data_IF_377306749609
#
_entry.id   IF_377306749609
#
_cell.length_a   1.000
_cell.length_b   1.000
_cell.length_c   1.000
_cell.angle_alpha   90.00
_cell.angle_beta   90.00
_cell.angle_gamma   90.00
#
_symmetry.space_group_name_H-M   'P 1'
#
loop_
_entity.id
_entity.type
_entity.pdbx_description
1 polymer ?
#
# COMPACT_ATOMS: atom_id res chain seq x y z
N UNK A 1 25.84 23.81 7.33
CA UNK A 1 26.03 21.88 6.76
C UNK A 1 26.86 21.87 8.01
N UNK A 2 26.84 20.31 8.53
CA UNK A 2 27.51 19.32 9.63
C UNK A 2 28.05 18.75 8.30
N UNK A 3 29.31 18.30 8.35
CA UNK A 3 29.58 16.88 7.24
C UNK A 3 30.38 15.99 8.35
N UNK A 4 30.04 14.75 8.26
CA UNK A 4 30.92 13.89 8.74
C UNK A 4 31.25 12.88 7.76
N UNK A 5 32.01 11.98 8.42
CA UNK A 5 32.32 10.60 7.43
C UNK A 5 32.32 9.30 8.77
N UNK A 6 32.24 8.06 8.14
CA UNK A 6 32.32 6.91 8.35
C UNK A 6 32.94 6.03 7.89
N UNK A 7 33.29 4.76 8.38
CA UNK A 7 33.34 3.34 7.54
C UNK A 7 32.71 2.45 8.03
N UNK A 8 31.47 2.03 6.41
CA UNK A 8 30.77 1.15 6.81
C UNK A 8 31.22 -0.19 6.92
N UNK A 9 31.40 -0.68 7.72
CA UNK A 9 32.20 -2.26 7.94
C UNK A 9 31.50 -3.28 8.68
N UNK A 10 30.40 -3.06 9.15
CA UNK A 10 29.69 -3.99 9.73
C UNK A 10 28.21 -4.09 8.34
N UNK A 11 28.36 -5.35 7.91
CA UNK A 11 27.23 -5.56 6.38
C UNK A 11 25.77 -5.83 6.96
N UNK A 12 24.99 -5.35 6.14
CA UNK A 12 24.24 -5.67 6.66
C UNK A 12 22.86 -4.70 6.24
N UNK A 13 21.33 -4.82 6.72
CA UNK A 13 20.14 -3.76 5.90
C UNK A 13 20.02 -3.07 7.84
N UNK A 14 20.53 -1.22 7.72
CA UNK A 14 20.63 -0.79 9.04
C UNK A 14 19.32 0.20 8.65
N UNK A 15 18.49 0.53 9.94
CA UNK A 15 17.90 1.79 9.76
C UNK A 15 19.08 2.96 10.46
N UNK A 16 18.69 4.31 9.11
CA UNK A 16 19.47 5.51 10.33
C UNK A 16 17.91 6.53 10.37
N UNK A 17 17.87 7.03 11.52
CA UNK A 17 17.19 7.81 12.02
C UNK A 17 17.63 9.08 12.71
N UNK A 18 16.62 10.23 12.91
CA UNK A 18 16.52 11.46 13.79
C UNK A 18 16.57 10.52 15.37
N UNK A 19 17.80 11.77 16.40
CA UNK A 19 17.96 10.87 17.64
C UNK A 19 17.02 12.20 18.22
N UNK A 20 16.93 13.22 17.43
CA UNK A 20 16.35 14.86 18.92
C UNK A 20 15.38 14.16 19.17
N UNK A 21 14.85 14.85 20.71
CA UNK A 21 14.06 14.32 21.37
C UNK A 21 12.86 15.35 21.16
N UNK A 22 11.61 15.05 20.94
CA UNK A 22 10.85 13.10 21.72
C UNK A 22 11.21 12.51 20.25
N UNK A 23 12.09 11.10 20.30
CA UNK A 23 12.57 10.37 19.28
C UNK A 23 11.46 10.02 18.76
N UNK A 24 10.49 9.19 19.57
CA UNK A 24 9.38 9.02 19.05
C UNK A 24 8.47 9.97 17.72
N UNK A 25 8.66 10.77 18.40
CA UNK A 25 7.69 11.96 17.64
C UNK A 25 8.51 12.52 16.13
N UNK A 26 9.67 12.31 16.24
CA UNK A 26 10.40 12.78 15.03
C UNK A 26 10.78 10.86 14.11
N UNK A 27 10.61 10.08 14.54
CA UNK A 27 10.51 8.89 13.73
C UNK A 27 8.83 8.48 13.31
N UNK A 28 7.67 9.11 13.97
CA UNK A 28 7.09 9.16 13.48
C UNK A 28 6.01 9.94 12.54
N UNK A 29 7.01 11.03 12.50
CA UNK A 29 7.16 11.85 10.96
C UNK A 29 8.00 11.56 10.12
N UNK A 30 8.50 10.42 9.60
CA UNK A 30 9.63 10.10 8.83
C UNK A 30 10.35 10.08 8.72
N UNK A 31 11.41 10.89 9.79
CA UNK A 31 12.36 10.93 10.01
C UNK A 31 13.70 9.80 9.98
N UNK A 32 13.51 8.60 9.44
CA UNK A 32 14.27 7.67 8.64
C UNK A 32 14.83 7.22 7.46
N UNK A 33 15.35 6.02 6.87
CA UNK A 33 16.14 5.41 6.50
C UNK A 33 16.95 4.71 6.28
N UNK A 34 16.77 3.84 5.03
CA UNK A 34 17.76 2.51 5.32
C UNK A 34 18.86 2.84 4.89
N UNK A 35 19.60 2.25 5.21
CA UNK A 35 21.39 2.32 5.32
C UNK A 35 21.87 0.37 4.86
N UNK A 36 22.55 0.46 3.83
CA UNK A 36 23.03 -1.31 2.65
C UNK A 36 24.13 -1.23 3.12
N UNK A 37 24.68 -2.31 3.42
CA UNK A 37 26.16 -2.29 3.85
C UNK A 37 26.42 -3.66 2.72
N UNK A 38 26.74 -3.66 1.72
CA UNK A 38 27.48 -4.97 1.26
C UNK A 38 28.83 -5.72 1.67
N UNK A 39 28.28 -6.98 2.11
CA UNK A 39 29.65 -7.68 2.88
C UNK A 39 30.50 -7.87 2.23
N UNK A 40 31.79 -8.06 2.36
CA UNK A 40 33.51 -8.19 1.40
C UNK A 40 33.18 -9.30 0.69
N UNK A 41 32.49 -10.81 0.92
CA UNK A 41 31.98 -11.16 0.60
C UNK A 41 30.64 -11.67 -0.29
N UNK A 42 30.42 -11.18 -0.93
CA UNK A 42 29.24 -10.75 -1.92
C UNK A 42 28.24 -12.03 -1.77
N UNK A 43 27.11 -11.45 -1.40
CA UNK A 43 26.23 -12.51 -1.48
C UNK A 43 25.67 -13.10 -2.86
N UNK A 44 25.51 -14.18 -3.26
CA UNK A 44 24.47 -14.38 -4.71
C UNK A 44 24.46 -13.50 -5.22
N UNK A 45 24.39 -13.56 -6.43
CA UNK A 45 23.84 -11.96 -7.44
C UNK A 45 22.11 -12.62 -7.42
N UNK A 46 21.83 -11.29 -7.47
CA UNK A 46 20.16 -11.10 -7.57
C UNK A 46 20.03 -10.22 -8.80
N UNK A 47 18.61 -10.58 -9.89
CA UNK A 47 18.49 -10.31 -10.95
C UNK A 47 17.78 -8.61 -10.68
N UNK A 48 17.15 -8.96 -9.45
CA UNK A 48 16.16 -7.42 -9.34
C UNK A 48 16.35 -7.18 -7.76
N UNK A 49 16.74 -6.03 -6.94
CA UNK A 49 17.06 -5.90 -5.77
C UNK A 49 15.48 -4.86 -5.84
N UNK A 50 15.16 -4.46 -4.04
CA UNK A 50 14.55 -3.82 -3.91
C UNK A 50 14.35 -3.34 -2.35
N UNK A 51 14.53 -2.27 -1.61
CA UNK A 51 14.84 -1.90 -0.05
C UNK A 51 13.26 -1.77 0.47
N UNK A 52 12.80 -1.99 0.81
CA UNK A 52 11.28 -1.98 1.92
C UNK A 52 11.67 -1.30 3.10
N UNK A 53 11.18 -0.52 3.25
CA UNK A 53 11.28 0.55 4.61
C UNK A 53 9.77 0.29 5.28
N UNK A 54 9.25 -0.80 6.32
CA UNK A 54 8.15 -0.56 7.09
C UNK A 54 8.31 0.41 7.81
N UNK A 55 7.27 1.22 8.30
CA UNK A 55 6.66 2.07 9.10
C UNK A 55 5.30 2.45 9.67
N UNK A 56 5.42 3.44 10.68
CA UNK A 56 3.86 3.60 10.77
C UNK A 56 3.46 4.81 10.71
N UNK A 57 2.14 5.24 10.51
CA UNK A 57 1.42 6.36 10.59
C UNK A 57 0.67 6.83 11.46
N UNK A 58 0.89 7.75 12.04
CA UNK A 58 0.20 8.24 13.78
C UNK A 58 -0.44 9.66 13.57
N UNK A 59 -1.86 9.71 12.80
CA UNK A 59 -2.13 10.69 12.43
C UNK A 59 -3.56 11.65 12.86
N UNK A 60 -3.16 12.66 13.27
CA UNK A 60 -4.56 13.05 13.56
C UNK A 60 -4.81 14.63 12.60
N UNK A 61 -6.10 14.96 12.92
CA UNK A 61 -6.67 16.12 12.11
C UNK A 61 -6.19 17.58 13.04
N UNK A 62 -5.53 18.74 11.90
CA UNK A 62 -5.28 19.50 12.87
C UNK A 62 -5.81 20.96 12.64
N UNK A 63 -6.45 21.06 11.23
CA UNK A 63 -7.46 22.07 10.70
C UNK A 63 -8.08 22.25 9.46
N UNK A 64 -9.25 21.70 9.18
CA UNK A 64 -9.46 21.54 8.20
C UNK A 64 -9.49 19.81 7.37
N UNK A 65 -8.37 19.93 6.09
CA UNK A 65 -8.22 18.85 5.65
C UNK A 65 -6.65 18.44 6.00
N UNK A 66 -6.04 19.33 7.07
CA UNK A 66 -4.65 19.52 7.63
C UNK A 66 -4.62 18.16 8.39
N UNK A 67 -3.70 17.07 8.15
CA UNK A 67 -3.61 15.86 8.97
C UNK A 67 -1.93 16.49 9.81
N UNK A 68 -2.07 16.26 10.86
CA UNK A 68 -0.43 15.98 11.68
C UNK A 68 -0.11 15.39 12.14
N UNK A 69 0.92 14.99 13.40
CA UNK A 69 1.03 13.96 13.97
C UNK A 69 0.52 13.58 15.31
N UNK A 70 0.30 12.61 15.65
CA UNK A 70 -0.55 12.31 17.27
C UNK A 70 0.00 11.54 17.85
N UNK A 71 0.77 12.79 18.61
CA UNK A 71 1.95 11.48 19.90
C UNK A 71 0.94 10.75 20.85
N UNK A 72 -0.15 11.07 20.80
CA UNK A 72 -0.73 10.52 21.62
C UNK A 72 -1.19 8.61 21.02
N UNK A 73 -1.66 9.02 20.02
CA UNK A 73 -1.55 7.35 19.55
C UNK A 73 0.05 6.70 19.41
N UNK A 74 1.03 7.49 19.09
CA UNK A 74 2.35 6.89 18.86
C UNK A 74 2.31 6.47 20.90
N UNK A 75 2.15 6.86 21.36
CA UNK A 75 2.36 6.62 23.04
C UNK A 75 1.31 5.05 23.12
N UNK A 76 0.66 5.56 22.96
CA UNK A 76 -0.83 4.05 22.49
C UNK A 76 -0.60 3.13 21.56
N UNK A 77 0.18 2.84 20.80
CA UNK A 77 0.68 2.13 19.73
C UNK A 77 -0.51 1.80 19.04
N UNK A 78 -1.13 2.98 18.66
CA UNK A 78 -2.28 2.78 17.66
C UNK A 78 -2.03 3.62 16.26
N UNK A 79 -1.45 3.32 15.38
CA UNK A 79 -1.16 3.75 13.94
C UNK A 79 -2.38 3.85 13.08
N UNK A 80 -2.72 5.14 11.92
CA UNK A 80 -3.90 5.05 11.25
C UNK A 80 -3.42 3.78 10.19
N UNK A 81 -2.27 4.26 9.73
CA UNK A 81 -1.90 3.05 8.41
C UNK A 81 -0.32 2.70 8.93
N UNK A 82 -0.02 1.88 7.98
CA UNK A 82 1.40 0.59 8.13
C UNK A 82 1.66 0.51 6.83
N UNK A 83 3.00 1.00 6.71
CA UNK A 83 3.27 1.63 5.24
C UNK A 83 4.54 0.74 4.54
N UNK A 84 4.85 0.34 3.73
CA UNK A 84 6.01 0.18 2.74
C UNK A 84 6.34 1.49 2.01
N UNK A 85 7.78 2.06 2.36
CA UNK A 85 8.33 3.04 2.14
C UNK A 85 7.26 4.67 1.70
N UNK A 86 6.61 4.81 3.04
CA UNK A 86 5.95 5.80 3.11
C UNK A 86 4.90 6.27 2.81
N UNK A 87 3.88 4.92 1.78
CA UNK A 87 2.67 4.95 1.73
C UNK A 87 2.06 3.26 1.60
N UNK A 88 0.64 3.38 2.22
CA UNK A 88 -0.28 2.35 1.96
C UNK A 88 -0.31 2.16 0.74
N UNK A 89 -0.14 0.51 0.88
CA UNK A 89 -0.79 0.02 -0.38
C UNK A 89 -0.06 0.45 -1.95
N UNK A 90 1.02 0.99 -1.80
CA UNK A 90 1.37 2.01 -2.92
C UNK A 90 2.12 0.43 -4.31
N UNK A 91 2.69 -0.61 -3.22
CA UNK A 91 2.92 -1.71 -4.25
C UNK A 91 1.94 -2.66 -4.65
N UNK A 92 0.84 -2.46 -4.10
CA UNK A 92 -0.67 -2.85 -5.47
C UNK A 92 -0.95 -2.11 -6.07
N UNK A 93 -1.40 -0.65 -6.33
CA UNK A 93 -1.07 0.05 -7.42
C UNK A 93 -0.08 -0.15 -8.92
N UNK A 94 1.33 -0.02 -7.74
CA UNK A 94 2.51 -0.19 -8.03
C UNK A 94 3.71 -1.25 -8.24
N UNK A 95 2.91 -2.35 -8.56
CA UNK A 95 3.57 -3.56 -7.91
C UNK A 95 5.11 -3.72 -8.52
N UNK A 96 5.92 -4.33 -7.81
CA UNK A 96 6.88 -4.76 -7.59
C UNK A 96 7.59 -5.49 -9.29
N UNK A 97 8.02 -5.37 -10.23
CA UNK A 97 8.39 -6.12 -11.25
C UNK A 97 9.64 -7.88 -10.76
N UNK A 98 9.48 -8.85 -11.22
CA UNK A 98 10.40 -9.95 -11.06
C UNK A 98 10.45 -10.78 -12.08
N UNK A 99 11.27 -11.05 -12.34
CA UNK A 99 11.60 -12.53 -12.72
C UNK A 99 11.46 -13.49 -12.69
N UNK A 100 10.46 -14.41 -13.23
CA UNK A 100 10.43 -15.65 -12.92
C UNK A 100 11.91 -16.53 -13.24
N UNK A 101 12.23 -17.24 -12.16
CA UNK A 101 13.07 -18.27 -12.14
C UNK A 101 14.56 -17.46 -11.88
N UNK A 102 14.55 -16.14 -11.81
CA UNK A 102 15.43 -15.73 -11.11
C UNK A 102 15.45 -15.34 -9.25
N UNK A 103 16.56 -14.76 -9.24
CA UNK A 103 16.25 -14.82 -7.64
C UNK A 103 16.41 -12.94 -7.56
N UNK A 104 15.28 -12.72 -6.86
CA UNK A 104 15.00 -11.46 -5.88
C UNK A 104 15.48 -11.11 -4.57
N UNK A 105 16.58 -10.34 -4.28
CA UNK A 105 16.53 -9.91 -3.10
C UNK A 105 15.64 -8.77 -2.71
N UNK A 106 15.23 -8.85 -0.97
CA UNK A 106 14.84 -7.51 -0.53
C UNK A 106 15.05 -7.32 0.67
N UNK A 107 15.60 -6.18 0.64
CA UNK A 107 16.55 -5.44 1.58
C UNK A 107 15.01 -4.85 2.76
N UNK A 108 14.81 -5.64 3.71
CA UNK A 108 13.99 -5.13 4.41
C UNK A 108 14.49 -4.50 5.79
N UNK A 109 13.60 -2.72 6.58
CA UNK A 109 13.72 -2.33 7.42
C UNK A 109 12.69 -2.41 8.27
N UNK A 110 12.66 -2.69 9.51
CA UNK A 110 11.50 -1.89 10.23
C UNK A 110 11.76 -0.68 10.97
N UNK A 111 11.43 0.29 10.40
CA UNK A 111 11.41 1.73 10.91
C UNK A 111 10.50 1.50 12.35
N UNK A 112 9.49 0.57 11.85
CA UNK A 112 8.61 0.91 13.41
C UNK A 112 7.89 2.16 13.36
N UNK A 113 7.92 3.22 14.68
CA UNK A 113 8.66 2.92 15.72
C UNK A 113 8.09 2.55 17.03
N UNK A 114 7.20 1.22 16.85
CA UNK A 114 6.23 0.45 17.69
C UNK A 114 5.88 -0.68 17.76
N UNK A 115 5.81 -1.21 16.52
CA UNK A 115 5.25 -2.48 15.98
C UNK A 115 6.39 -3.32 15.26
N UNK A 116 6.27 -4.38 15.79
CA UNK A 116 6.67 -5.41 14.90
C UNK A 116 6.11 -6.05 13.76
N UNK A 117 7.23 -6.04 12.78
CA UNK A 117 6.93 -6.67 11.37
C UNK A 117 6.86 -8.45 11.21
N UNK A 118 6.13 -8.75 10.44
CA UNK A 118 6.07 -10.34 10.08
C UNK A 118 6.12 -10.37 8.76
N UNK A 119 7.35 -10.16 7.93
CA UNK A 119 7.41 -9.91 6.76
C UNK A 119 6.99 -11.55 5.88
N UNK A 120 6.12 -11.55 4.82
CA UNK A 120 5.37 -13.02 4.20
C UNK A 120 5.71 -12.51 2.87
N UNK A 121 5.87 -13.16 1.65
CA UNK A 121 5.31 -13.56 0.46
C UNK A 121 4.58 -14.37 -0.07
N UNK A 122 3.10 -14.25 0.09
CA UNK A 122 2.36 -15.64 0.26
C UNK A 122 2.23 -16.21 -1.40
N UNK A 123 2.41 -17.61 -1.40
CA UNK A 123 2.75 -18.38 -2.00
C UNK A 123 4.06 -18.54 -2.68
N UNK A 124 4.98 -17.94 -1.85
CA UNK A 124 6.66 -18.10 -2.09
C UNK A 124 6.95 -18.18 -0.37
N UNK A 125 8.33 -18.88 -0.57
CA UNK A 125 9.38 -19.58 0.39
C UNK A 125 10.47 -18.45 0.46
N UNK A 126 11.44 -18.18 1.28
CA UNK A 126 12.60 -17.36 1.18
C UNK A 126 13.02 -18.29 1.27
N UNK A 127 14.43 -18.46 0.20
CA UNK A 127 15.40 -19.65 0.02
C UNK A 127 16.11 -19.27 0.78
N UNK A 128 16.35 -18.02 1.30
CA UNK A 128 17.55 -17.31 1.98
C UNK A 128 16.82 -16.07 2.94
N UNK A 129 17.42 -16.33 4.25
CA UNK A 129 17.22 -14.93 5.20
C UNK A 129 18.51 -14.61 5.72
N UNK A 130 18.87 -13.33 5.71
CA UNK A 130 20.46 -13.06 6.27
C UNK A 130 19.92 -12.36 7.34
N UNK A 131 19.66 -12.35 8.76
CA UNK A 131 19.27 -11.41 9.94
C UNK A 131 20.53 -10.15 9.92
N UNK A 132 21.74 -10.58 9.57
CA UNK A 132 23.06 -10.10 10.01
C UNK A 132 23.56 -9.58 8.65
N UNK A 133 23.09 -9.69 7.81
CA UNK A 133 23.33 -9.99 5.92
C UNK A 133 24.91 -10.39 5.91
N UNK A 134 24.81 -11.67 6.67
CA UNK A 134 26.10 -12.37 6.34
C UNK A 134 25.77 -13.73 5.93
N UNK A 135 26.26 -14.44 4.74
CA UNK A 135 26.10 -15.90 4.46
C UNK A 135 26.22 -16.70 5.39
N UNK A 136 27.20 -16.71 6.36
CA UNK A 136 27.18 -17.76 7.62
C UNK A 136 26.33 -18.10 8.35
N UNK A 137 24.98 -16.78 8.80
CA UNK A 137 24.33 -17.12 9.70
C UNK A 137 23.21 -17.21 8.82
N UNK A 138 22.77 -16.99 7.21
CA UNK A 138 21.82 -17.80 6.31
C UNK A 138 20.67 -18.61 7.01
N UNK A 139 19.65 -17.93 7.44
CA UNK A 139 18.23 -19.33 7.37
C UNK A 139 18.21 -19.54 6.30
N UNK A 140 17.54 -20.80 6.26
CA UNK A 140 17.04 -21.46 4.91
C UNK A 140 15.70 -22.28 4.67
N UNK A 141 14.64 -21.64 3.75
CA UNK A 141 13.54 -21.87 3.35
C UNK A 141 12.71 -21.83 4.65
N UNK A 142 12.48 -20.60 4.70
CA UNK A 142 11.52 -19.48 5.86
C UNK A 142 10.37 -18.87 4.80
N UNK A 143 9.37 -19.48 5.39
CA UNK A 143 7.89 -19.02 5.26
C UNK A 143 7.76 -16.99 5.68
N UNK A 144 8.28 -17.27 6.87
CA UNK A 144 7.37 -15.72 7.24
C UNK A 144 8.86 -15.69 8.47
N UNK A 145 9.19 -13.89 8.55
CA UNK A 145 10.62 -13.85 9.54
C UNK A 145 9.81 -12.57 10.55
N UNK A 146 9.95 -12.78 11.46
CA UNK A 146 9.74 -11.79 12.59
C UNK A 146 11.13 -10.23 12.43
N UNK A 147 10.48 -9.31 12.26
CA UNK A 147 11.54 -8.19 12.30
C UNK A 147 10.69 -6.95 13.60
N UNK A 148 12.28 -6.84 14.38
CA UNK A 148 11.12 -5.70 15.38
C UNK A 148 11.84 -4.31 15.07
N UNK A 149 11.33 -3.56 15.30
CA UNK A 149 11.31 -2.02 15.27
C UNK A 149 12.75 -1.72 15.72
N UNK A 150 13.28 -0.71 14.19
CA UNK A 150 15.25 -0.88 14.02
C UNK A 150 15.90 -2.06 13.50
N UNK A 151 15.17 -3.18 13.44
CA UNK A 151 15.64 -3.78 12.67
C UNK A 151 15.90 -4.28 11.33
N UNK A 152 16.98 -4.83 10.55
CA UNK A 152 16.96 -4.77 8.90
C UNK A 152 17.42 -6.31 8.57
N UNK A 153 16.89 -6.91 7.86
CA UNK A 153 16.87 -8.07 7.51
C UNK A 153 16.95 -8.29 5.59
N UNK A 154 17.99 -9.02 5.30
CA UNK A 154 18.13 -9.56 4.00
C UNK A 154 17.50 -10.97 3.37
N UNK A 155 16.09 -10.70 2.45
CA UNK A 155 15.69 -11.66 2.07
C UNK A 155 16.00 -12.25 0.60
N UNK A 156 16.06 -13.80 0.47
CA UNK A 156 16.47 -14.11 -1.12
C UNK A 156 15.30 -14.91 -1.47
N UNK A 157 14.71 -14.94 -2.41
CA UNK A 157 13.99 -15.61 -3.12
C UNK A 157 13.61 -16.11 -4.17
N UNK A 158 13.15 -17.12 -4.76
CA UNK A 158 13.27 -17.19 -6.07
C UNK A 158 11.88 -17.78 -6.56
N UNK A 159 10.85 -17.35 -7.60
CA UNK A 159 10.00 -17.27 -7.93
C UNK A 159 10.02 -18.14 -9.37
N UNK A 160 9.32 -19.47 -9.64
CA UNK A 160 9.15 -19.92 -10.05
C UNK A 160 8.14 -19.61 -11.72
N UNK A 161 7.17 -19.62 -10.93
CA UNK A 161 6.12 -19.19 -12.10
C UNK A 161 5.35 -17.70 -12.23
N UNK A 162 5.36 -17.66 -13.29
CA UNK A 162 4.58 -15.63 -13.83
C UNK A 162 3.25 -16.09 -12.85
N UNK A 163 2.90 -15.08 -12.24
CA UNK A 163 1.79 -14.67 -11.71
C UNK A 163 2.27 -13.01 -10.55
N UNK A 164 1.26 -12.46 -9.68
CA UNK A 164 0.80 -11.67 -8.70
C UNK A 164 1.18 -12.25 -7.30
N UNK A 165 2.16 -11.79 -6.74
CA UNK A 165 2.33 -13.01 -5.23
C UNK A 165 2.34 -11.37 -4.16
N UNK A 166 1.79 -11.57 -3.37
CA UNK A 166 1.33 -10.66 -2.40
C UNK A 166 2.35 -10.86 -1.55
N UNK A 167 2.91 -9.63 -1.42
CA UNK A 167 4.01 -9.48 0.11
C UNK A 167 3.09 -8.63 1.32
N UNK A 168 3.16 -8.62 2.55
CA UNK A 168 2.70 -8.28 3.69
C UNK A 168 2.98 -8.28 4.88
N UNK A 169 2.74 -7.49 5.95
CA UNK A 169 2.82 -7.54 7.47
C UNK A 169 2.34 -8.72 7.41
N UNK A 170 2.25 -10.07 8.05
CA UNK A 170 1.36 -11.02 8.50
C UNK A 170 0.74 -10.82 10.04
N UNK A 171 1.35 -9.78 10.82
CA UNK A 171 0.19 -8.93 11.51
C UNK A 171 -1.43 -9.18 11.05
N UNK A 172 -2.51 -9.17 10.48
CA UNK A 172 -3.11 -8.72 9.63
C UNK A 172 -4.01 -7.36 10.04
N UNK A 173 -3.69 -7.02 11.20
CA UNK A 173 -3.78 -6.16 11.75
C UNK A 173 -3.47 -4.72 10.96
N UNK A 174 -1.91 -4.95 10.60
CA UNK A 174 -0.88 -4.12 10.24
C UNK A 174 -1.59 -4.04 8.32
N UNK A 175 -1.60 -5.85 7.80
CA UNK A 175 -1.90 -5.53 6.34
C UNK A 175 -2.90 -4.18 5.97
N UNK A 176 -4.56 -5.18 7.20
CA UNK A 176 -5.67 -4.16 7.03
C UNK A 176 -5.45 -2.79 6.87
N UNK A 177 -4.36 -2.39 7.25
CA UNK A 177 -4.34 -0.82 7.73
C UNK A 177 -3.37 -0.46 6.35
N UNK A 178 -2.28 -1.07 5.45
CA UNK A 178 -1.70 -0.54 4.29
C UNK A 178 -0.25 -1.20 4.24
N UNK A 179 0.01 -2.52 5.00
CA UNK A 179 1.08 -2.89 5.24
C UNK A 179 1.25 -4.40 4.21
N UNK A 180 0.79 -3.84 2.94
CA UNK A 180 0.36 -4.67 1.66
C UNK A 180 1.36 -4.23 0.43
N UNK A 181 1.77 -5.64 -1.03
CA UNK A 181 2.26 -5.11 -1.83
C UNK A 181 2.53 -6.19 -2.58
N UNK A 182 2.78 -5.99 -3.90
CA UNK A 182 2.49 -6.94 -5.07
C UNK A 182 3.94 -7.21 -5.35
N UNK A 183 4.55 -8.56 -5.71
CA UNK A 183 5.66 -8.77 -7.06
C UNK A 183 4.91 -9.38 -7.92
N UNK A 184 5.04 -8.09 -9.09
CA UNK A 184 4.62 -9.00 -10.69
C UNK A 184 5.77 -9.66 -11.21
N UNK A 185 5.54 -11.08 -11.36
CA UNK A 185 6.29 -11.99 -11.37
C UNK A 185 6.20 -12.53 -13.04
N UNK A 186 7.23 -11.98 -13.82
CA UNK A 186 6.82 -12.37 -15.80
C UNK A 186 8.17 -13.39 -15.87
N UNK A 187 7.44 -13.96 -17.27
CA UNK A 187 8.05 -14.78 -17.73
C UNK A 187 9.71 -13.92 -18.17
N UNK A 188 10.52 -15.10 -18.35
CA UNK A 188 12.10 -14.57 -18.67
C UNK A 188 12.07 -13.93 -20.05
N UNK A 189 12.66 -12.32 -20.00
CA UNK A 189 12.08 -12.01 -21.81
C UNK A 189 10.90 -11.51 -22.03
N UNK A 190 9.58 -11.21 -21.21
CA UNK A 190 8.83 -10.75 -21.66
C UNK A 190 9.06 -8.89 -21.20
N UNK A 191 8.43 -8.08 -21.71
CA UNK A 191 8.36 -6.69 -21.27
C UNK A 191 7.95 -6.34 -19.80
N UNK A 192 9.13 -6.04 -19.45
CA UNK A 192 8.61 -5.46 -18.24
C UNK A 192 8.56 -3.75 -18.32
N UNK A 193 7.21 -3.84 -17.62
CA UNK A 193 7.03 -2.43 -17.62
C UNK A 193 7.52 -1.81 -16.51
N UNK A 194 8.93 -1.15 -16.66
CA UNK A 194 9.77 -0.50 -15.46
C UNK A 194 8.70 0.41 -14.85
N UNK A 195 9.22 0.15 -13.27
CA UNK A 195 8.42 0.93 -12.05
C UNK A 195 8.73 2.25 -12.72
N UNK A 196 7.44 3.06 -12.49
CA UNK A 196 7.75 4.42 -13.04
C UNK A 196 8.30 4.71 -11.82
N UNK A 197 10.06 5.06 -11.76
CA UNK A 197 10.52 5.67 -10.56
C UNK A 197 9.96 6.17 -9.45
N UNK A 198 9.21 5.52 -8.33
CA UNK A 198 9.04 6.09 -7.12
C UNK A 198 9.99 6.77 -6.92
N UNK A 199 10.76 7.85 -7.06
CA UNK A 199 12.13 8.26 -6.12
C UNK A 199 12.21 7.75 -4.73
N UNK A 200 13.33 7.59 -4.63
CA UNK A 200 13.75 6.42 -3.26
C UNK A 200 13.60 8.26 -2.70
N UNK A 201 12.62 8.80 -1.71
CA UNK A 201 12.95 9.83 -1.40
C UNK A 201 13.92 10.37 -0.64
N UNK A 202 15.10 11.18 -2.22
CA UNK A 202 15.86 12.15 -1.58
C UNK A 202 15.00 13.19 -0.75
N UNK A 203 15.62 13.19 0.66
CA UNK A 203 15.84 14.09 1.38
C UNK A 203 15.02 15.46 0.63
N UNK A 204 13.97 15.76 0.87
CA UNK A 204 13.23 17.06 0.33
C UNK A 204 13.25 17.83 1.36
N UNK A 205 13.84 18.49 1.90
CA UNK A 205 13.19 20.12 2.68
C UNK A 205 12.15 20.38 1.45
N UNK A 206 10.89 20.37 2.49
CA UNK A 206 9.73 21.18 1.88
C UNK A 206 9.76 22.16 0.78
N UNK A 207 9.51 21.84 -0.42
CA UNK A 207 8.79 23.16 -1.06
C UNK A 207 7.40 22.34 -1.69
N UNK A 208 6.27 23.07 -0.93
CA UNK A 208 5.02 22.83 -1.85
C UNK A 208 4.85 23.05 -3.28
N UNK A 209 5.12 22.08 -3.84
CA UNK A 209 4.31 22.35 -5.39
C UNK A 209 3.60 21.15 -5.34
N UNK A 210 2.31 21.63 -6.24
CA UNK A 210 1.36 21.32 -6.66
C UNK A 210 1.15 19.64 -6.97
N UNK A 211 -0.25 19.09 -6.45
CA UNK A 211 -0.75 17.80 -6.65
C UNK A 211 0.18 17.04 -8.31
N UNK A 212 0.02 15.65 -8.32
CA UNK A 212 0.37 15.15 -9.33
C UNK A 212 -1.26 15.74 -11.02
N UNK A 213 -0.93 15.96 -11.95
CA UNK A 213 -2.14 16.51 -12.62
C UNK A 213 -2.88 15.00 -13.18
N UNK A 214 -4.30 15.21 -12.56
CA UNK A 214 -4.85 14.06 -13.41
C UNK A 214 -4.89 13.93 -14.96
N UNK A 215 -5.09 12.27 -14.62
CA UNK A 215 -5.02 11.56 -15.94
C UNK A 215 -5.94 12.39 -16.90
N UNK A 216 -5.19 13.38 -18.31
CA UNK A 216 -5.61 13.54 -18.81
C UNK A 216 -7.12 12.94 -19.29
N UNK A 217 -8.48 13.62 -19.40
CA UNK A 217 -9.52 13.21 -19.61
C UNK A 217 -9.92 13.05 -21.01
N UNK A 218 -10.25 11.52 -21.73
CA UNK A 218 -10.37 11.15 -22.79
C UNK A 218 -11.64 12.79 -23.30
N UNK A 219 -11.37 13.14 -24.37
CA UNK A 219 -11.81 14.19 -25.23
C UNK A 219 -12.92 13.35 -25.45
N UNK A 220 -14.22 13.22 -24.83
CA UNK A 220 -15.50 13.27 -25.75
C UNK A 220 -16.57 12.69 -24.65
N UNK A 221 -17.78 12.90 -24.95
CA UNK A 221 -18.78 11.77 -23.71
C UNK A 221 -18.64 10.89 -23.28
N UNK A 222 -18.50 10.87 -21.73
CA UNK A 222 -18.16 9.35 -20.81
C UNK A 222 -18.88 8.24 -21.33
N UNK A 223 -18.31 7.02 -21.63
CA UNK A 223 -18.54 6.00 -21.68
C UNK A 223 -18.02 4.95 -21.20
N UNK A 224 -18.89 4.26 -20.26
CA UNK A 224 -18.42 3.27 -19.05
C UNK A 224 -17.58 2.18 -19.72
N UNK A 225 -16.44 2.01 -19.44
CA UNK A 225 -15.79 0.66 -20.24
C UNK A 225 -16.06 -0.56 -18.86
N UNK A 226 -16.70 -1.62 -19.53
CA UNK A 226 -16.40 -2.37 -18.29
C UNK A 226 -15.28 -3.12 -17.81
N UNK A 227 -13.94 -3.90 -18.61
CA UNK A 227 -12.77 -3.64 -18.49
C UNK A 227 -11.58 -3.13 -17.96
N UNK A 228 -12.24 -1.99 -17.94
CA UNK A 228 -11.49 -0.70 -16.86
C UNK A 228 -11.69 -0.20 -15.98
N UNK A 229 -12.95 -0.65 -15.56
CA UNK A 229 -14.25 -0.73 -14.44
C UNK A 229 -13.36 -2.11 -13.57
N UNK A 230 -13.32 -3.10 -14.14
CA UNK A 230 -12.95 -4.78 -13.13
C UNK A 230 -11.24 -4.60 -13.31
N UNK A 231 -10.71 -3.38 -13.52
CA UNK A 231 -9.44 -3.15 -12.96
C UNK A 231 -9.09 -2.37 -12.36
N UNK A 232 -9.70 -1.56 -12.04
CA UNK A 232 -9.79 -0.58 -11.28
C UNK A 232 -10.32 -1.24 -9.94
N UNK A 233 -11.16 -1.65 -10.11
CA UNK A 233 -11.60 -2.60 -8.59
C UNK A 233 -10.81 -3.70 -8.46
N UNK A 234 -10.23 -4.39 -9.11
CA UNK A 234 -9.54 -5.61 -8.38
C UNK A 234 -8.13 -4.65 -7.93
N UNK A 235 -7.64 -3.17 -8.15
CA UNK A 235 -6.43 -2.57 -7.78
C UNK A 235 -7.18 -1.88 -6.80
N UNK A 236 -8.29 -1.27 -6.70
CA UNK A 236 -8.34 -0.50 -4.97
C UNK A 236 -9.68 -1.10 -4.18
N UNK A 237 -10.44 -2.15 -4.76
CA UNK A 237 -11.42 -2.63 -4.14
C UNK A 237 -11.55 -3.85 -3.39
N UNK A 238 -11.65 -4.97 -4.77
CA UNK A 238 -10.81 -6.51 -4.14
C UNK A 238 -10.27 -6.58 -3.15
N UNK A 239 -9.61 -6.58 -2.41
CA UNK A 239 -9.20 -6.68 -1.23
C UNK A 239 -9.51 -6.61 -0.40
N UNK A 240 -10.84 -5.33 -0.03
CA UNK A 240 -11.86 -5.77 1.28
C UNK A 240 -12.80 -5.98 0.86
N UNK A 241 -13.24 -5.98 -0.09
CA UNK A 241 -14.94 -6.37 -1.11
C UNK A 241 -14.55 -7.92 -1.91
N UNK A 242 -13.47 -8.27 -2.01
CA UNK A 242 -13.42 -9.74 -2.60
C UNK A 242 -13.64 -9.42 -4.03
N UNK A 243 -12.88 -10.55 -5.08
CA UNK A 243 -13.17 -10.11 -6.48
C UNK A 243 -14.65 -10.59 -6.77
N UNK A 244 -15.65 -11.17 -5.79
CA UNK A 244 -16.77 -11.74 -5.97
C UNK A 244 -17.90 -10.54 -5.67
N UNK A 245 -17.49 -9.59 -4.85
CA UNK A 245 -18.25 -8.58 -4.60
C UNK A 245 -18.69 -8.56 -3.22
N UNK A 246 -18.11 -9.88 -2.51
CA UNK A 246 -19.20 -10.53 -1.19
C UNK A 246 -18.82 -10.36 0.52
N UNK A 247 -17.71 -9.50 -0.25
CA UNK A 247 -17.12 -8.44 1.31
C UNK A 247 -16.28 -9.68 2.11
N UNK A 248 -16.36 -9.38 3.03
CA UNK A 248 -15.83 -10.34 4.29
C UNK A 248 -16.81 -9.92 5.92
N UNK A 249 -17.42 -11.25 6.32
CA UNK A 249 -18.11 -10.78 7.11
C UNK A 249 -18.27 -10.84 8.20
N UNK A 250 -18.31 -9.31 8.92
CA UNK A 250 -17.65 -8.80 10.24
C UNK A 250 -16.76 -7.84 10.25
N UNK A 251 -15.89 -7.78 8.40
CA UNK A 251 -15.11 -7.02 8.48
C UNK A 251 -15.86 -5.45 7.93
N UNK A 252 -15.89 -6.44 6.38
CA UNK A 252 -16.04 -5.29 4.86
C UNK A 252 -17.46 -5.81 4.59
N UNK A 253 -18.15 -5.05 4.34
CA UNK A 253 -19.65 -5.14 3.53
C UNK A 253 -19.37 -5.73 2.13
N UNK A 254 -20.47 -6.71 1.96
CA UNK A 254 -20.90 -7.08 0.28
C UNK A 254 -21.05 -5.59 -0.52
N UNK A 255 -20.76 -5.50 -1.77
CA UNK A 255 -21.00 -4.66 -2.88
C UNK A 255 -22.28 -5.62 -3.53
N UNK A 256 -22.03 -6.98 -4.09
CA UNK A 256 -23.35 -7.82 -4.57
C UNK A 256 -24.29 -7.67 -3.81
N UNK A 257 -25.48 -6.97 -4.00
CA UNK A 257 -26.95 -6.79 -3.32
C UNK A 257 -27.21 -5.42 -2.50
N UNK A 258 -25.86 -4.76 -1.87
CA UNK A 258 -26.00 -3.67 -1.44
C UNK A 258 -26.93 -2.59 -1.77
N UNK A 259 -27.91 -2.57 -0.98
CA UNK A 259 -28.82 -0.99 -1.35
C UNK A 259 -28.51 0.15 -1.84
N UNK A 260 -27.13 0.28 -1.78
CA UNK A 260 -26.26 1.38 -1.64
C UNK A 260 -26.17 1.64 -3.24
N UNK A 261 -25.28 0.16 -3.59
CA UNK A 261 -25.10 -0.03 -4.86
C UNK A 261 -26.42 -0.03 -5.56
N UNK A 262 -27.25 -0.90 -5.21
CA UNK A 262 -28.49 -1.24 -6.35
C UNK A 262 -29.59 0.45 -6.51
N UNK A 263 -29.54 1.33 -5.31
CA UNK A 263 -30.30 2.61 -5.72
C UNK A 263 -29.98 3.47 -6.84
N UNK A 264 -30.99 3.47 -7.12
CA UNK A 264 -31.20 4.58 -8.10
C UNK A 264 -30.70 5.72 -8.14
N UNK A 265 -30.67 6.52 -6.69
CA UNK A 265 -29.53 7.66 -6.83
C UNK A 265 -28.50 7.60 -6.39
N UNK A 266 -27.72 7.41 -6.99
CA UNK A 266 -26.09 6.96 -6.92
C UNK A 266 -25.04 7.54 -6.04
N UNK A 267 -25.83 8.63 -5.41
CA UNK A 267 -25.52 10.27 -4.47
C UNK A 267 -24.59 9.04 -3.46
N UNK A 268 -25.13 8.04 -2.75
CA UNK A 268 -24.41 7.72 -1.93
C UNK A 268 -23.39 6.67 -2.14
N UNK A 269 -23.05 5.48 -3.01
CA UNK A 269 -22.67 5.25 -3.28
C UNK A 269 -21.23 5.77 -3.72
N UNK A 270 -21.57 6.79 -4.72
CA UNK A 270 -20.56 8.20 -5.13
C UNK A 270 -19.70 8.58 -3.82
N UNK A 271 -20.43 9.65 -2.69
CA UNK A 271 -19.88 9.83 -1.57
C UNK A 271 -19.13 8.92 -1.26
N UNK A 272 -19.77 7.67 -0.56
CA UNK A 272 -18.89 6.52 -0.19
C UNK A 272 -17.59 6.29 -1.17
N UNK A 273 -17.07 6.30 -1.88
CA UNK A 273 -15.96 5.82 -2.68
C UNK A 273 -15.24 7.01 -2.95
N UNK A 274 -15.89 8.59 -2.68
CA UNK A 274 -14.93 9.80 -2.97
C UNK A 274 -14.40 9.77 -1.59
N UNK A 275 -15.34 10.15 -0.66
CA UNK A 275 -14.83 10.47 0.80
C UNK A 275 -14.63 9.46 1.57
N UNK A 276 -14.73 7.94 1.12
CA UNK A 276 -14.59 6.80 2.26
C UNK A 276 -16.26 6.71 3.46
N UNK A 277 -16.05 5.78 4.26
CA UNK A 277 -16.74 5.58 5.55
C UNK A 277 -16.44 4.83 6.57
N UNK A 278 -16.90 5.08 7.35
CA UNK A 278 -16.50 4.59 8.81
C UNK A 278 -17.61 4.20 9.58
N UNK A 279 -17.62 3.17 10.19
CA UNK A 279 -19.40 2.66 11.00
C UNK A 279 -20.64 3.02 10.29
N UNK A 280 -20.73 2.90 9.26
CA UNK A 280 -21.87 3.08 8.48
C UNK A 280 -23.05 1.67 8.99
N UNK A 281 -23.84 1.79 8.93
CA UNK A 281 -25.01 0.29 8.91
C UNK A 281 -25.09 0.17 7.69
N UNK A 282 -25.20 -1.05 7.06
CA UNK A 282 -25.65 -1.49 6.25
C UNK A 282 -26.23 -2.62 6.44
N UNK A 283 -27.67 -2.72 5.62
CA UNK A 283 -28.30 -3.72 6.04
C UNK A 283 -28.42 -3.81 7.50
N UNK A 284 -28.57 -3.36 8.56
CA UNK A 284 -28.65 -3.19 10.20
C UNK A 284 -26.96 -3.84 10.63
N UNK A 285 -25.79 -4.07 9.90
CA UNK A 285 -25.01 -4.71 10.62
C UNK A 285 -23.56 -3.58 9.96
N UNK A 286 -23.05 -2.99 11.20
CA UNK A 286 -21.90 -2.12 11.38
C UNK A 286 -20.69 -2.88 11.06
N UNK A 287 -20.28 -2.18 10.14
CA UNK A 287 -18.87 -2.65 9.59
C UNK A 287 -17.95 -1.50 10.38
N UNK A 288 -16.44 -2.64 11.07
CA UNK A 288 -15.77 -1.60 12.33
C UNK A 288 -14.52 -1.07 11.38
N UNK A 289 -14.19 -1.63 10.03
CA UNK A 289 -13.19 -1.07 8.82
C UNK A 289 -13.44 0.14 8.59
N UNK A 290 -12.76 1.26 8.55
CA UNK A 290 -12.65 2.35 7.57
C UNK A 290 -12.16 1.77 6.00
N UNK A 291 -13.22 2.54 4.94
CA UNK A 291 -13.21 2.45 3.87
C UNK A 291 -12.27 3.55 3.54
N UNK A 292 -11.44 3.48 2.91
CA UNK A 292 -10.22 4.94 2.86
C UNK A 292 -11.09 6.23 1.73
N UNK A 293 -10.70 6.89 1.19
CA UNK A 293 -11.21 8.26 -0.04
C UNK A 293 -10.25 8.00 -0.76
N UNK A 294 -11.25 8.13 -2.15
CA UNK A 294 -10.67 7.95 -3.69
C UNK A 294 -10.79 9.36 -4.09
N UNK A 295 -11.24 10.42 -3.47
CA UNK A 295 -11.46 11.47 -4.19
C UNK A 295 -10.04 11.95 -4.36
N UNK A 296 -8.74 12.32 -4.01
CA UNK A 296 -7.19 12.70 -4.55
C UNK A 296 -6.76 11.57 -5.55
N UNK A 297 -6.86 10.42 -5.50
CA UNK A 297 -6.06 9.48 -6.39
C UNK A 297 -7.24 9.28 -7.71
N UNK A 298 -8.02 8.80 -7.56
CA UNK A 298 -9.20 8.70 -9.15
C UNK A 298 -9.74 9.96 -9.82
N UNK A 299 -9.62 9.73 -10.87
CA UNK A 299 -10.51 10.50 -11.47
C UNK A 299 -12.30 10.35 -11.61
N UNK A 300 -13.16 11.48 -12.04
CA UNK A 300 -14.42 11.33 -12.13
C UNK A 300 -14.68 9.91 -13.10
N UNK A 301 -14.08 9.75 -14.13
CA UNK A 301 -14.24 8.72 -14.53
C UNK A 301 -13.81 7.54 -14.77
N UNK A 302 -12.61 7.39 -13.47
CA UNK A 302 -12.44 5.91 -13.33
C UNK A 302 -13.44 5.79 -12.05
N UNK A 303 -13.69 6.76 -11.03
CA UNK A 303 -15.01 6.27 -9.90
C UNK A 303 -16.48 6.02 -10.83
N UNK A 304 -16.66 6.77 -12.14
CA UNK A 304 -17.09 5.85 -12.37
C UNK A 304 -17.48 4.81 -13.15
N UNK A 305 -16.12 4.27 -13.72
CA UNK A 305 -16.32 3.34 -14.39
C UNK A 305 -16.08 2.08 -12.98
N UNK A 306 -15.60 2.70 -12.05
CA UNK A 306 -15.50 1.34 -10.85
C UNK A 306 -16.88 1.55 -9.89
N UNK A 307 -17.63 2.64 -10.07
CA UNK A 307 -18.85 1.96 -9.57
C UNK A 307 -20.02 1.45 -10.45
N UNK A 308 -20.37 1.77 -11.66
CA UNK A 308 -20.66 0.49 -12.57
C UNK A 308 -19.82 -0.19 -12.93
N UNK A 309 -18.89 -0.85 -12.19
CA UNK A 309 -18.90 -2.40 -12.38
C UNK A 309 -19.16 -3.09 -10.96
N UNK A 310 -19.19 -2.25 -9.90
CA UNK A 310 -20.28 -2.66 -8.84
C UNK A 310 -21.79 -2.98 -9.09
N UNK A 311 -22.37 -1.52 -9.69
CA UNK A 311 -23.67 -1.99 -10.22
C UNK A 311 -24.11 -2.60 -10.91
N UNK A 312 -23.45 -3.19 -12.28
CA UNK A 312 -23.81 -4.38 -13.29
C UNK A 312 -22.57 -6.08 -12.83
N UNK A 313 -22.07 -6.45 -12.07
CA UNK A 313 -21.32 -7.25 -11.75
C UNK A 313 -22.01 -7.95 -10.73
N UNK A 314 -21.91 -9.18 -10.38
CA UNK A 314 -22.19 -10.44 -9.68
C UNK A 314 -23.96 -10.97 -9.13
N UNK A 315 -24.53 -10.34 -10.52
CA UNK A 315 -26.06 -10.66 -10.43
C UNK A 315 -26.27 -8.84 -9.97
N UNK A 316 -25.80 -7.99 -9.62
CA UNK A 316 -26.13 -6.56 -9.50
C UNK A 316 -26.81 -6.04 -10.89
N UNK A 317 -27.98 -4.90 -10.85
CA UNK A 317 -28.43 -4.63 -12.27
C UNK A 317 -29.23 -3.53 -11.80
N UNK A 318 -28.02 -2.89 -11.22
CA UNK A 318 -28.61 -0.93 -11.24
C UNK A 318 -28.04 -0.24 -12.38
N UNK A 319 -28.95 0.51 -12.81
CA UNK A 319 -28.54 1.57 -13.85
C UNK A 319 -27.09 2.35 -13.87
N UNK A 320 -26.39 2.01 -14.63
CA UNK A 320 -25.25 2.66 -14.79
C UNK A 320 -24.90 4.40 -14.66
N UNK A 321 -24.21 5.32 -13.86
CA UNK A 321 -24.31 6.26 -13.80
C UNK A 321 -22.73 7.11 -14.43
N UNK A 322 -23.29 8.22 -15.12
CA UNK A 322 -21.72 8.75 -15.77
C UNK A 322 -20.51 10.06 -14.82
N UNK A 323 -19.47 10.48 -15.18
CA UNK A 323 -18.38 11.16 -14.68
C UNK A 323 -18.92 12.23 -14.33
N UNK A 324 -19.95 12.71 -15.11
CA UNK A 324 -20.63 14.52 -15.15
C UNK A 324 -21.17 13.99 -12.89
N UNK A 325 -21.99 13.27 -13.24
CA UNK A 325 -22.86 12.35 -11.44
C UNK A 325 -21.38 12.23 -10.59
N UNK A 326 -20.38 11.76 -10.89
CA UNK A 326 -19.23 11.65 -9.80
C UNK A 326 -18.76 13.17 -9.92
N UNK A 327 -18.55 13.62 -10.45
CA UNK A 327 -18.03 15.12 -10.57
C UNK A 327 -18.85 16.11 -9.95
N UNK A 328 -20.10 15.57 -10.54
CA UNK A 328 -21.57 16.72 -9.25
C UNK A 328 -21.21 16.56 -8.21
N UNK A 329 -21.22 14.93 -7.02
CA UNK A 329 -21.17 14.94 -5.93
C UNK A 329 -19.58 15.42 -5.61
N UNK A 330 -18.56 15.51 -5.88
CA UNK A 330 -17.54 15.69 -5.54
C UNK A 330 -17.30 16.98 -5.54
N UNK A 331 -18.38 17.95 -6.31
CA UNK A 331 -18.17 19.17 -6.10
C UNK A 331 -19.08 19.89 -4.84
N UNK A 332 -19.50 18.81 -4.14
CA UNK A 332 -20.40 18.84 -3.01
C UNK A 332 -19.34 18.71 -1.71
N UNK A 333 -18.72 18.42 -1.85
CA UNK A 333 -17.99 17.84 -0.66
C UNK A 333 -18.28 16.87 0.33
N UNK A 334 -17.65 16.29 1.52
CA UNK A 334 -17.83 14.68 1.94
C UNK A 334 -19.50 15.54 2.65
N UNK A 335 -20.46 14.00 2.27
CA UNK A 335 -21.84 14.52 3.72
C UNK A 335 -21.38 14.41 5.03
N UNK A 336 -22.56 15.47 5.16
CA UNK A 336 -22.07 16.13 6.79
C UNK A 336 -22.79 14.94 7.76
#
# INVERSE_FOLDING_TARGET
SLHFSFVADVPGAFIYHCETMPILLHMGNGMYGALIVSPQDPLPPAEESYVLVQSEWYTQQISGNLMGPSYEKMLQKRPDEVVFNGAAVQYVAHPLPVTAGKRVRIYFVDAGPNLWASFHVIGAMFDKVYPSGLASDALTDVSAYSIGPGQGVIFDLVIQKPGKYSFVDHDFANLMIGAHGVLDVHAPGAPVSAPSAAEAPASAVASASAPPSASATPAGPYKFDPAHGASLYAANCAACHQATGTGLPGAFPPLKGNPAVLDVNPATQIDTILHGAHGVPISGVTYPSAMPPFASSLSDADIADIANHERTSWGNQAKPITADQVKAERAKGPAK
#
